data_IF_265078871916
#
_entry.id   IF_265078871916
#
_cell.length_a   1.000
_cell.length_b   1.000
_cell.length_c   1.000
_cell.angle_alpha   90.00
_cell.angle_beta   90.00
_cell.angle_gamma   90.00
#
_symmetry.space_group_name_H-M   'P 1'
#
loop_
_entity.id
_entity.type
_entity.pdbx_description
1 polymer ?
#
# COMPACT_ATOMS: atom_id res chain seq x y z
N UNK A 1 9.14 14.27 -21.90
CA UNK A 1 8.14 13.93 -21.22
C UNK A 1 7.93 13.67 -19.81
N UNK A 2 7.18 14.31 -19.55
CA UNK A 2 6.87 15.22 -18.23
C UNK A 2 7.07 13.85 -17.16
N UNK A 3 7.78 13.98 -15.92
CA UNK A 3 8.17 13.41 -14.83
C UNK A 3 7.24 13.18 -13.97
N UNK A 4 6.19 13.83 -14.19
CA UNK A 4 4.68 13.73 -13.13
C UNK A 4 4.29 12.35 -13.93
N UNK A 5 3.98 12.26 -15.09
CA UNK A 5 3.36 11.62 -15.72
C UNK A 5 4.25 9.92 -15.75
N UNK A 6 4.90 9.92 -15.72
CA UNK A 6 5.70 8.80 -15.12
C UNK A 6 6.02 8.01 -14.00
N UNK A 7 6.07 9.72 -12.82
CA UNK A 7 5.41 8.88 -11.57
C UNK A 7 4.19 8.48 -10.94
N UNK A 8 3.38 9.00 -12.26
CA UNK A 8 1.55 8.48 -11.91
C UNK A 8 1.19 7.16 -12.35
N UNK A 9 1.96 6.66 -13.48
CA UNK A 9 1.79 5.65 -13.90
C UNK A 9 2.64 4.55 -13.17
N UNK A 10 4.29 5.06 -12.41
CA UNK A 10 4.14 4.21 -11.59
C UNK A 10 3.32 3.62 -10.36
N UNK A 11 2.90 5.25 -10.00
CA UNK A 11 1.95 5.44 -8.26
C UNK A 11 0.89 4.03 -8.71
N UNK A 12 0.01 4.05 -9.05
CA UNK A 12 -1.16 3.24 -10.11
C UNK A 12 -0.48 1.78 -9.68
N UNK A 13 0.59 1.52 -10.85
CA UNK A 13 1.38 0.31 -10.96
C UNK A 13 1.80 -0.12 -9.15
N UNK A 14 2.18 0.61 -8.55
CA UNK A 14 2.90 0.26 -6.75
C UNK A 14 1.41 0.26 -6.33
N UNK A 15 0.49 0.91 -6.37
CA UNK A 15 -0.87 0.72 -5.55
C UNK A 15 -1.70 -1.06 -5.61
N UNK A 16 -1.82 -1.49 -7.04
CA UNK A 16 -1.13 -2.92 -7.38
C UNK A 16 -0.60 -4.09 -7.06
N UNK A 17 0.75 -3.41 -6.88
CA UNK A 17 1.40 -4.92 -6.58
C UNK A 17 1.35 -4.37 -4.57
N UNK A 18 1.17 -2.93 -3.69
CA UNK A 18 1.28 -3.58 -2.90
C UNK A 18 0.05 -3.73 -2.03
N UNK A 19 -1.09 -3.99 -2.79
CA UNK A 19 -1.79 -5.07 -2.28
C UNK A 19 -1.76 -6.26 -1.17
N UNK A 20 -1.13 -6.59 -1.81
CA UNK A 20 -0.61 -8.51 -1.52
C UNK A 20 0.44 -8.19 -0.25
N UNK A 21 1.53 -7.19 0.02
CA UNK A 21 1.91 -6.77 1.40
C UNK A 21 1.05 -6.51 2.65
N UNK A 22 0.48 -5.35 2.04
CA UNK A 22 -0.58 -4.71 2.80
C UNK A 22 -1.72 -5.96 3.22
N UNK A 23 -1.86 -7.07 2.72
CA UNK A 23 -2.63 -8.33 3.17
C UNK A 23 -2.10 -9.15 4.38
N UNK A 24 -0.69 -9.25 3.79
CA UNK A 24 0.07 -9.79 4.78
C UNK A 24 0.61 -9.43 6.53
N UNK A 25 0.81 -7.37 6.31
CA UNK A 25 0.64 -6.97 7.74
C UNK A 25 -0.50 -7.41 8.33
N UNK A 26 -1.67 -6.84 7.45
CA UNK A 26 -3.12 -7.12 8.37
C UNK A 26 -3.23 -8.63 8.51
N UNK A 27 -2.59 -9.37 7.97
CA UNK A 27 -3.25 -11.21 8.51
C UNK A 27 -2.16 -10.68 9.65
N UNK A 28 -0.77 -10.66 9.74
CA UNK A 28 -0.14 -10.61 10.71
C UNK A 28 -0.83 -9.65 12.25
N UNK A 29 -1.05 -8.71 11.55
CA UNK A 29 -2.13 -7.90 12.96
C UNK A 29 -3.49 -9.17 13.74
N UNK A 30 -3.98 -9.45 12.73
CA UNK A 30 -4.78 -10.18 12.93
C UNK A 30 -4.65 -11.59 13.78
N UNK A 31 -2.98 -11.86 13.55
CA UNK A 31 -2.83 -13.41 14.13
C UNK A 31 -2.03 -13.15 15.59
N UNK A 32 -2.26 -11.17 15.92
CA UNK A 32 -2.22 -11.22 17.70
C UNK A 32 -3.37 -10.23 17.85
N UNK A 33 -4.18 -10.36 17.60
CA UNK A 33 -5.75 -9.65 18.01
C UNK A 33 -6.74 -9.97 16.66
N UNK A 34 -7.93 -10.69 17.51
CA UNK A 34 -9.21 -10.31 16.69
C UNK A 34 -9.37 -9.12 16.06
N UNK A 35 -9.90 -9.34 14.67
CA UNK A 35 -10.11 -8.08 14.00
C UNK A 35 -11.44 -8.10 13.24
N UNK A 36 -12.59 -7.55 13.40
CA UNK A 36 -13.77 -7.85 12.94
C UNK A 36 -13.11 -7.47 11.09
N UNK A 37 -13.89 -8.24 10.16
CA UNK A 37 -13.94 -8.31 8.83
C UNK A 37 -13.84 -6.62 8.00
N UNK A 38 -14.55 -5.77 9.04
CA UNK A 38 -15.23 -4.55 8.58
C UNK A 38 -12.95 -3.84 8.76
N UNK A 39 -12.83 -4.26 10.05
CA UNK A 39 -11.75 -3.74 10.26
C UNK A 39 -10.44 -4.10 9.70
N UNK A 40 -10.59 -5.43 9.17
CA UNK A 40 -9.77 -5.88 8.25
C UNK A 40 -9.26 -5.55 6.71
N UNK A 41 -10.45 -4.95 6.29
CA UNK A 41 -10.98 -4.22 5.02
C UNK A 41 -10.20 -2.92 4.92
N UNK A 42 -10.63 -2.08 6.37
CA UNK A 42 -9.95 -1.28 5.93
C UNK A 42 -8.70 -0.94 6.39
N UNK A 43 -8.17 -1.43 7.33
CA UNK A 43 -6.71 -1.36 7.58
C UNK A 43 -6.01 -2.02 6.21
N UNK A 44 -6.64 -3.13 5.49
CA UNK A 44 -5.92 -3.21 4.24
C UNK A 44 -5.62 -2.14 3.09
N UNK A 45 -6.98 -1.78 3.02
CA UNK A 45 -6.68 -0.41 2.00
C UNK A 45 -5.92 0.82 2.58
N UNK A 46 -6.11 0.91 4.07
CA UNK A 46 -4.87 1.71 5.13
C UNK A 46 -3.56 1.66 4.30
N UNK A 47 -2.82 0.32 5.23
CA UNK A 47 -2.04 0.06 4.83
C UNK A 47 -1.40 0.01 3.33
N UNK A 48 -1.70 -0.25 2.25
CA UNK A 48 -1.78 -0.15 0.45
C UNK A 48 -1.56 1.08 0.01
N UNK A 49 -2.50 2.01 1.06
CA UNK A 49 -2.16 3.47 0.32
C UNK A 49 -0.78 4.17 1.21
N UNK A 50 -0.51 3.78 2.18
CA UNK A 50 0.62 4.02 3.29
C UNK A 50 2.22 3.35 2.63
N UNK A 51 1.89 2.18 2.08
CA UNK A 51 3.32 1.52 1.51
C UNK A 51 3.13 2.22 0.00
N UNK A 52 2.42 2.48 -0.60
CA UNK A 52 2.81 2.50 -1.82
C UNK A 52 3.41 3.86 -2.04
N UNK A 53 2.57 5.24 -1.01
CA UNK A 53 2.94 6.32 -1.03
C UNK A 53 4.61 6.48 -0.18
N UNK A 54 4.73 5.98 0.40
CA UNK A 54 6.12 5.23 1.15
C UNK A 54 7.14 5.42 -0.09
N UNK A 55 6.90 4.16 -1.12
CA UNK A 55 7.55 3.66 -2.62
C UNK A 55 7.83 4.99 -3.76
N UNK A 56 6.56 5.84 -3.22
CA UNK A 56 6.14 6.82 -4.56
C UNK A 56 7.70 7.56 -3.87
N UNK A 57 7.86 8.09 -2.36
CA UNK A 57 8.31 8.94 -1.99
C UNK A 57 9.85 9.10 -2.08
N UNK A 58 9.95 7.52 -1.92
CA UNK A 58 11.38 6.79 -1.98
C UNK A 58 12.29 6.39 -3.57
N UNK A 59 11.21 6.88 -4.16
CA UNK A 59 11.98 6.68 -5.80
C UNK A 59 11.78 8.27 -6.02
N UNK A 60 11.10 9.11 -5.56
CA UNK A 60 11.55 10.58 -5.74
C UNK A 60 12.59 11.24 -5.20
N UNK A 61 13.14 10.36 -4.04
CA UNK A 61 14.57 10.92 -3.36
C UNK A 61 16.03 10.00 -3.83
N UNK A 62 15.44 9.03 -4.98
CA UNK A 62 16.74 7.99 -4.83
C UNK A 62 16.78 8.22 -6.74
#
# INVERSE_FOLDING_TARGET
MNSTIMILIFAMVMLMFMAFPAMKIVEWIESKRELSSKSQNILTVVFTIILSLGIAIFLEFF
#
